data_IF_548042133012
#
_entry.id   IF_548042133012
#
_cell.length_a   1.000
_cell.length_b   1.000
_cell.length_c   1.000
_cell.angle_alpha   90.00
_cell.angle_beta   90.00
_cell.angle_gamma   90.00
#
_symmetry.space_group_name_H-M   'P 1'
#
loop_
_entity.id
_entity.type
_entity.pdbx_description
1 polymer ?
#
# COMPACT_ATOMS: atom_id res chain seq x y z
N UNK A 1 10.97 1.86 -10.68
CA UNK A 1 10.67 1.17 -10.20
C UNK A 1 8.66 1.05 -10.53
N UNK A 2 8.43 -0.31 -10.76
CA UNK A 2 6.75 -0.68 -11.01
C UNK A 2 6.16 0.25 -9.57
N UNK A 3 4.90 1.32 -9.82
CA UNK A 3 4.32 1.60 -9.20
C UNK A 3 3.57 0.32 -8.22
N UNK A 4 3.22 1.13 -6.92
CA UNK A 4 2.64 -0.27 -6.03
C UNK A 4 0.89 0.19 -6.38
N UNK A 5 0.19 -1.02 -6.45
CA UNK A 5 -1.42 -1.35 -7.05
C UNK A 5 -2.33 -2.04 -6.23
N UNK A 6 -3.02 -1.13 -5.92
CA UNK A 6 -3.94 -1.79 -5.13
C UNK A 6 -5.28 -2.64 -6.10
N UNK A 7 -5.91 -3.87 -5.92
CA UNK A 7 -6.94 -3.73 -6.94
C UNK A 7 -8.28 -4.71 -5.93
N UNK A 8 -9.28 -4.41 -6.47
CA UNK A 8 -10.59 -4.66 -5.60
C UNK A 8 -10.64 -5.80 -6.24
N UNK A 9 -11.22 -6.93 -5.08
CA UNK A 9 -11.50 -8.28 -5.65
C UNK A 9 -12.44 -8.46 -5.26
N UNK A 10 -13.50 -9.41 -5.97
CA UNK A 10 -14.60 -10.26 -5.36
C UNK A 10 -14.39 -11.42 -4.07
N UNK A 11 -15.07 -12.08 -3.42
CA UNK A 11 -14.76 -13.12 -3.00
C UNK A 11 -14.05 -14.57 -3.40
N UNK A 12 -13.87 -14.23 -5.09
CA UNK A 12 -13.17 -15.44 -5.40
C UNK A 12 -12.36 -15.24 -6.69
N UNK A 13 -12.10 -13.44 -5.91
CA UNK A 13 -10.40 -13.50 -6.71
C UNK A 13 -10.47 -12.09 -7.94
N UNK A 14 -11.66 -12.36 -8.41
CA UNK A 14 -11.87 -11.78 -9.92
C UNK A 14 -12.14 -9.90 -9.16
N UNK A 15 -11.11 -9.10 -10.36
CA UNK A 15 -11.29 -7.50 -10.17
C UNK A 15 -12.88 -7.46 -10.52
N UNK A 16 -13.04 -6.28 -9.40
CA UNK A 16 -14.20 -5.44 -9.35
C UNK A 16 -14.29 -4.61 -10.63
N UNK A 17 -14.00 -4.12 -11.52
CA UNK A 17 -13.78 -3.64 -12.35
C UNK A 17 -14.95 -2.00 -12.41
N UNK A 18 -15.88 -2.36 -11.67
CA UNK A 18 -17.01 -1.40 -11.24
C UNK A 18 -16.46 -0.14 -10.25
N UNK A 19 -15.49 -0.75 -9.53
CA UNK A 19 -15.02 0.07 -8.27
C UNK A 19 -14.11 1.06 -8.20
N UNK A 20 -14.37 2.46 -8.38
CA UNK A 20 -13.61 3.74 -8.71
C UNK A 20 -13.48 4.57 -7.62
N UNK A 21 -13.69 3.56 -5.95
CA UNK A 21 -13.57 4.45 -4.85
C UNK A 21 -12.30 4.83 -4.27
N UNK A 22 -11.90 5.72 -3.69
CA UNK A 22 -10.93 6.40 -3.03
C UNK A 22 -9.99 5.15 -2.20
N UNK A 23 -8.81 4.92 -2.55
CA UNK A 23 -7.66 3.97 -1.91
C UNK A 23 -6.74 4.56 -1.29
N UNK A 24 -6.99 4.23 0.09
CA UNK A 24 -5.51 5.42 1.03
C UNK A 24 -4.35 4.25 1.09
N UNK A 25 -3.45 4.67 0.91
CA UNK A 25 -1.98 3.91 1.77
C UNK A 25 -1.42 4.70 3.21
N UNK A 26 -0.92 3.40 3.87
CA UNK A 26 -0.39 3.83 5.04
C UNK A 26 0.77 2.71 5.07
N UNK A 27 1.28 3.27 5.94
CA UNK A 27 2.47 2.03 7.05
C UNK A 27 1.55 1.39 7.53
N UNK A 28 2.17 -0.68 7.54
CA UNK A 28 0.93 -0.95 8.13
C UNK A 28 2.20 -1.34 9.38
N UNK A 29 3.17 -2.18 9.27
CA UNK A 29 4.15 -2.42 10.38
C UNK A 29 5.25 -1.40 10.04
N UNK A 30 5.86 -0.69 11.03
CA UNK A 30 7.23 0.04 10.59
C UNK A 30 8.43 -0.47 10.80
N UNK A 31 9.32 -0.78 9.71
CA UNK A 31 10.25 -1.64 9.79
C UNK A 31 11.85 -1.03 10.35
N UNK A 32 11.71 0.56 10.60
CA UNK A 32 12.53 1.68 10.82
C UNK A 32 13.92 1.15 11.25
N UNK A 33 14.86 0.98 11.20
CA UNK A 33 15.96 0.51 11.67
C UNK A 33 16.14 1.33 13.05
N UNK A 34 16.79 2.49 12.74
CA UNK A 34 16.63 3.29 13.87
C UNK A 34 15.56 3.83 14.46
N UNK A 35 15.45 4.83 13.51
CA UNK A 35 14.07 5.71 13.52
C UNK A 35 12.47 5.40 12.76
N UNK A 36 11.40 5.57 13.18
CA UNK A 36 10.49 4.78 11.92
C UNK A 36 10.31 5.73 10.92
N UNK A 37 10.23 4.51 9.89
CA UNK A 37 10.17 5.49 8.67
C UNK A 37 8.27 6.39 8.49
N UNK A 38 8.98 7.59 7.56
CA UNK A 38 7.64 8.28 7.04
C UNK A 38 7.22 7.65 5.60
N UNK A 39 5.93 7.37 5.35
CA UNK A 39 5.68 7.34 3.77
C UNK A 39 5.05 9.05 3.18
N UNK A 40 5.47 9.16 2.02
CA UNK A 40 4.97 10.48 1.60
C UNK A 40 5.30 9.99 0.14
N UNK A 41 4.31 10.61 -0.33
CA UNK A 41 4.15 10.46 -2.19
C UNK A 41 2.47 11.08 -2.13
N UNK A 42 1.91 10.35 -3.60
CA UNK A 42 0.59 11.07 -3.51
C UNK A 42 -0.41 9.38 -2.38
N UNK A 43 -1.00 9.48 -1.23
CA UNK A 43 -1.47 8.55 -0.50
C UNK A 43 -2.51 8.34 -0.82
N UNK A 44 -3.39 8.52 -1.67
CA UNK A 44 -4.75 8.27 -1.56
C UNK A 44 -4.87 8.26 -3.27
N UNK A 45 -5.52 7.78 -3.93
CA UNK A 45 -5.82 7.50 -5.32
C UNK A 45 -7.45 6.91 -5.04
N UNK A 46 -8.06 7.45 -6.66
CA UNK A 46 -8.73 7.51 -6.55
C UNK A 46 -8.84 5.73 -7.66
N UNK A 47 -9.63 4.25 -7.10
CA UNK A 47 -9.49 3.31 -8.60
C UNK A 47 -9.71 3.84 -10.43
N UNK A 48 -9.03 3.40 -11.06
CA UNK A 48 -9.71 2.91 -12.46
C UNK A 48 -10.14 1.31 -12.58
N UNK A 49 -10.86 1.05 -13.14
CA UNK A 49 -11.41 -0.37 -13.36
C UNK A 49 -11.16 -1.48 -12.31
N UNK A 50 -11.25 -1.34 -11.18
CA UNK A 50 -10.79 -1.33 -9.57
C UNK A 50 -9.10 -1.80 -9.86
N UNK A 51 -8.52 -0.91 -10.44
CA UNK A 51 -7.27 -1.06 -9.83
C UNK A 51 -6.65 0.70 -9.30
N UNK A 52 -5.85 0.84 -7.83
CA UNK A 52 -5.16 2.21 -7.85
C UNK A 52 -3.70 2.22 -8.14
N UNK A 53 -3.44 2.87 -8.65
CA UNK A 53 -1.91 2.58 -9.05
C UNK A 53 -1.41 3.97 -8.14
N UNK A 54 0.05 3.98 -7.28
CA UNK A 54 0.81 4.67 -6.73
C UNK A 54 1.86 4.91 -7.44
N UNK A 55 2.36 5.87 -7.76
CA UNK A 55 3.86 5.70 -8.61
C UNK A 55 4.73 6.29 -8.03
N UNK A 56 4.52 7.14 -6.98
CA UNK A 56 5.62 8.34 -6.32
C UNK A 56 5.39 8.00 -4.42
N UNK A 57 4.84 6.65 -4.37
CA UNK A 57 5.40 6.37 -2.76
C UNK A 57 7.03 5.72 -2.67
N UNK A 58 7.18 6.74 -0.70
CA UNK A 58 8.43 6.29 -0.66
C UNK A 58 8.28 6.06 0.90
N UNK A 59 9.42 5.77 1.19
CA UNK A 59 9.94 5.69 2.69
C UNK A 59 10.84 6.20 2.96
N UNK A 60 11.11 7.11 3.86
CA UNK A 60 12.80 7.44 4.14
C UNK A 60 13.76 7.09 4.98
N UNK A 61 13.60 5.75 5.37
CA UNK A 61 14.47 5.11 6.98
C UNK A 61 14.30 3.79 5.94
N UNK A 62 15.73 3.30 6.05
CA UNK A 62 16.18 1.79 5.64
C UNK A 62 15.17 1.02 6.67
N UNK A 63 15.29 -0.10 6.81
CA UNK A 63 15.33 -1.65 8.06
C UNK A 63 16.44 -2.41 7.46
N UNK A 64 16.24 -3.39 8.90
CA UNK A 64 17.40 -4.06 8.98
C UNK A 64 16.81 -5.90 8.73
N UNK A 65 17.40 -6.53 7.95
CA UNK A 65 17.00 -7.85 7.64
C UNK A 65 16.26 -8.04 9.17
N UNK A 66 14.99 -8.88 9.16
CA UNK A 66 14.28 -9.55 10.06
C UNK A 66 13.16 -8.42 10.52
N UNK A 67 13.41 -6.94 10.14
CA UNK A 67 12.50 -5.67 10.60
C UNK A 67 11.68 -5.27 9.15
N UNK A 68 11.34 -5.88 8.28
CA UNK A 68 10.49 -5.45 7.25
C UNK A 68 8.95 -4.60 7.17
N UNK A 69 9.27 -4.12 6.31
CA UNK A 69 7.91 -2.52 6.31
C UNK A 69 6.69 -3.62 5.73
N UNK A 70 5.78 -3.36 6.25
CA UNK A 70 4.41 -3.58 5.16
C UNK A 70 3.30 -2.35 5.07
N UNK A 71 2.50 -2.27 3.78
CA UNK A 71 1.93 -1.12 3.13
C UNK A 71 0.50 -1.74 3.52
N UNK A 72 -0.54 -0.72 3.98
CA UNK A 72 -1.74 -1.24 4.05
C UNK A 72 -3.11 -0.17 3.57
N UNK A 73 -3.44 -0.32 2.62
CA UNK A 73 -4.40 -0.20 1.91
C UNK A 73 -5.73 -0.12 2.68
N UNK A 74 -6.68 0.86 2.91
CA UNK A 74 -7.82 1.21 3.25
C UNK A 74 -8.73 1.90 2.01
N UNK A 75 -10.24 1.05 1.93
CA UNK A 75 -11.31 2.06 1.67
C UNK A 75 -12.28 2.46 1.96
N UNK A 76 -12.88 3.56 1.98
CA UNK A 76 -13.98 3.97 2.97
C UNK A 76 -15.47 3.47 2.42
N UNK A 77 -15.67 2.22 1.48
CA UNK A 77 -16.76 1.59 0.86
C UNK A 77 -16.91 0.57 2.29
N UNK A 78 -16.43 -0.22 2.73
CA UNK A 78 -16.26 -1.11 3.68
C UNK A 78 -14.85 -1.00 4.57
N UNK A 79 -14.80 -1.50 5.68
CA UNK A 79 -13.36 -1.47 6.62
C UNK A 79 -12.64 -2.70 6.27
N UNK A 80 -12.24 -2.49 4.69
CA UNK A 80 -11.41 -2.96 3.74
C UNK A 80 -9.82 -2.98 4.59
N UNK A 81 -9.49 -3.07 5.26
CA UNK A 81 -7.95 -2.75 5.64
C UNK A 81 -7.47 -4.08 4.34
N UNK A 82 -6.22 -4.38 3.74
CA UNK A 82 -5.65 -5.21 3.66
C UNK A 82 -3.91 -4.77 3.38
N UNK A 83 -3.32 -6.08 4.31
CA UNK A 83 -1.70 -5.81 4.35
C UNK A 83 -1.14 -6.17 3.56
N UNK A 84 0.09 -5.49 2.59
CA UNK A 84 1.02 -5.99 1.82
C UNK A 84 2.01 -7.79 2.32
N UNK A 85 2.50 -8.26 1.95
CA UNK A 85 3.78 -8.80 2.25
C UNK A 85 4.75 -7.79 2.75
N UNK A 86 5.38 -8.35 3.59
CA UNK A 86 6.60 -7.77 4.28
C UNK A 86 7.70 -7.45 3.17
N UNK A 87 7.97 -6.12 3.45
CA UNK A 87 9.34 -5.74 2.08
C UNK A 87 10.64 -5.20 2.84
N UNK A 88 11.92 -5.51 2.44
CA UNK A 88 13.02 -4.47 2.75
C UNK A 88 12.41 -3.33 2.03
N UNK A 89 13.72 -1.94 2.21
CA UNK A 89 13.98 -0.69 1.59
C UNK A 89 15.10 -0.86 1.69
N UNK A 90 15.54 -0.74 0.54
CA UNK A 90 17.54 -1.13 0.52
C UNK A 90 18.54 -0.18 0.83
N UNK A 91 19.81 0.13 0.88
CA UNK A 91 20.55 1.28 1.30
C UNK A 91 20.65 1.82 -0.10
#
# INVERSE_FOLDING_TARGET
MPPVQVTAQDDKGRTVTAFNGPVTMAIGHNGGAIMPGTLSGTLTVSAVNGVAQFGNLCIDQPNLPGNSYTLRATSGVVVLNVESAGFNIGL
#
